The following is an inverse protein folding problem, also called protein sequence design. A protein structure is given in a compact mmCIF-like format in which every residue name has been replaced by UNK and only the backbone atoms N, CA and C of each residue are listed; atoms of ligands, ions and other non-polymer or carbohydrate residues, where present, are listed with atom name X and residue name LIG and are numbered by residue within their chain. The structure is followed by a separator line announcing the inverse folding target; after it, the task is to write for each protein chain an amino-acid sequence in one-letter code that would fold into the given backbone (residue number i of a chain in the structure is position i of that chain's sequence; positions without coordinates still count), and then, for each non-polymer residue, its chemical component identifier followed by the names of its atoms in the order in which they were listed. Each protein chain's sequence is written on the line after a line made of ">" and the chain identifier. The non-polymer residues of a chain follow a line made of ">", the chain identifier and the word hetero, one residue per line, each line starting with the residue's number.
data_IF_291382633381
#
_entry.id   IF_291382633381
#
_cell.length_a   1.000
_cell.length_b   1.000
_cell.length_c   1.000
_cell.angle_alpha   90.00
_cell.angle_beta   90.00
_cell.angle_gamma   90.00
#
_symmetry.space_group_name_H-M   'P 1'
#
loop_
_entity.id
_entity.type
_entity.pdbx_description
1 polymer ?
#
# COMPACT_ATOMS: atom_id res chain seq x y z
N UNK A 1 -13.30 20.57 5.77
CA UNK A 1 -11.55 20.62 5.65
C UNK A 1 -10.99 22.13 6.06
N UNK A 2 -10.85 23.24 5.44
CA UNK A 2 -10.48 24.10 5.87
C UNK A 2 -10.36 24.62 7.00
N UNK A 3 -10.81 24.66 8.23
CA UNK A 3 -11.21 24.86 9.54
C UNK A 3 -9.83 24.08 10.31
N UNK A 4 -9.92 22.75 10.00
CA UNK A 4 -9.14 21.74 10.50
C UNK A 4 -7.70 21.58 9.97
N UNK A 5 -7.72 22.12 8.68
CA UNK A 5 -6.21 22.40 8.32
C UNK A 5 -5.64 23.53 9.02
N UNK A 6 -6.47 24.68 9.28
CA UNK A 6 -5.93 26.17 10.04
C UNK A 6 -5.34 25.57 11.66
N UNK A 7 -6.28 25.19 12.23
CA UNK A 7 -6.21 24.19 13.57
C UNK A 7 -4.54 23.58 13.34
N UNK A 8 -4.36 22.91 12.48
CA UNK A 8 -3.56 22.15 12.35
C UNK A 8 -2.25 22.93 12.70
N UNK A 9 -2.58 24.00 11.24
CA UNK A 9 -1.36 25.02 11.32
C UNK A 9 -0.77 25.98 12.72
N UNK A 10 -2.19 26.17 12.91
CA UNK A 10 -2.19 27.28 14.21
C UNK A 10 -1.14 26.35 15.40
N UNK A 11 -1.86 25.26 15.60
CA UNK A 11 -1.01 24.67 16.76
C UNK A 11 0.02 23.85 16.43
N UNK A 12 0.82 23.97 15.22
CA UNK A 12 1.80 23.95 14.60
C UNK A 12 3.03 25.11 14.99
N UNK A 13 2.19 26.41 14.66
CA UNK A 13 2.99 27.25 15.06
C UNK A 13 3.33 27.95 16.58
N UNK A 14 2.29 27.48 17.37
CA UNK A 14 2.19 27.38 18.86
C UNK A 14 3.49 26.48 19.90
N UNK A 15 3.43 25.32 18.91
CA UNK A 15 4.64 24.21 19.31
C UNK A 15 5.65 25.00 18.86
N UNK A 16 6.11 25.39 17.76
CA UNK A 16 7.46 25.57 16.97
C UNK A 16 7.63 27.12 17.68
N UNK A 17 6.94 27.75 18.86
CA UNK A 17 7.40 28.74 19.49
C UNK A 17 8.11 28.31 20.35
N UNK A 18 8.32 26.94 21.19
CA UNK A 18 9.09 25.99 22.34
C UNK A 18 10.56 25.26 22.00
N UNK A 19 10.24 25.16 20.61
CA UNK A 19 11.16 24.55 19.77
C UNK A 19 12.65 25.83 19.37
N UNK A 20 13.87 25.90 20.36
CA UNK A 20 14.68 26.81 20.36
C UNK A 20 16.04 26.22 19.63
N UNK A 21 16.22 24.86 19.38
CA UNK A 21 17.63 24.76 18.64
C UNK A 21 17.97 24.60 17.50
N UNK A 22 17.29 23.72 16.51
CA UNK A 22 17.31 23.04 15.30
C UNK A 22 16.12 23.11 14.31
N UNK A 23 15.73 23.76 13.42
CA UNK A 23 14.43 23.46 12.91
C UNK A 23 15.12 23.14 11.24
N UNK A 24 14.77 22.44 10.32
CA UNK A 24 15.18 21.44 8.66
C UNK A 24 13.83 21.85 8.53
N UNK A 25 13.94 22.19 7.25
CA UNK A 25 12.80 22.60 5.98
C UNK A 25 13.24 21.68 4.95
N UNK A 26 12.72 20.85 4.19
CA UNK A 26 13.05 19.86 3.16
C UNK A 26 11.58 19.66 2.20
N UNK A 27 12.05 19.63 1.14
CA UNK A 27 10.72 19.73 -0.19
C UNK A 27 11.45 18.66 -1.35
N UNK A 28 10.11 18.63 -1.98
CA UNK A 28 10.35 17.59 -3.38
C UNK A 28 9.25 18.20 -4.32
N UNK A 29 9.27 18.20 -5.32
CA UNK A 29 8.97 18.62 -6.49
C UNK A 29 9.30 17.67 -6.95
N UNK A 30 7.62 16.93 -7.72
CA UNK A 30 7.94 15.84 -8.42
C UNK A 30 7.11 15.79 -9.53
N UNK A 31 6.60 15.79 -10.58
CA UNK A 31 5.92 15.56 -12.17
C UNK A 31 6.16 14.36 -12.76
N UNK A 32 5.07 13.76 -13.06
CA UNK A 32 5.29 12.43 -13.89
C UNK A 32 3.95 12.40 -15.23
N UNK A 33 4.85 11.91 -16.46
CA UNK A 33 3.84 12.25 -17.64
C UNK A 33 3.72 10.76 -18.31
N UNK A 34 3.07 10.10 -18.58
CA UNK A 34 2.87 8.37 -19.08
C UNK A 34 2.07 8.53 -20.03
N UNK A 35 1.51 7.57 -21.17
CA UNK A 35 1.55 7.29 -22.06
C UNK A 35 1.25 5.58 -22.08
N UNK A 36 0.07 5.50 -22.90
CA UNK A 36 -0.26 3.96 -22.72
C UNK A 36 0.67 3.63 -24.09
N UNK A 37 1.23 2.46 -23.43
CA UNK A 37 2.23 1.86 -24.42
C UNK A 37 1.40 1.16 -25.80
N UNK A 38 2.67 1.19 -26.93
CA UNK A 38 2.03 0.83 -28.53
C UNK A 38 1.50 -0.17 -28.76
N UNK A 39 0.99 -1.40 -27.35
CA UNK A 39 0.54 -2.60 -27.81
C UNK A 39 -0.85 -2.74 -26.74
N UNK A 40 -1.48 -1.62 -26.47
CA UNK A 40 -2.73 -1.06 -25.88
C UNK A 40 -3.65 -1.04 -26.34
N UNK A 41 -4.98 -1.07 -26.04
CA UNK A 41 -6.08 -0.73 -26.87
C UNK A 41 -6.29 0.81 -26.44
N UNK A 42 -5.79 1.88 -25.95
CA UNK A 42 -5.57 3.26 -26.08
C UNK A 42 -4.23 3.40 -26.22
N UNK A 43 -3.75 2.66 -27.18
CA UNK A 43 -2.20 3.88 -27.41
C UNK A 43 -1.59 5.06 -27.66
N UNK A 44 -0.99 5.49 -26.97
CA UNK A 44 -1.05 7.23 -26.84
C UNK A 44 -1.40 7.89 -26.18
N UNK A 45 -2.92 7.36 -25.46
CA UNK A 45 -3.26 8.22 -24.85
C UNK A 45 -2.64 8.34 -23.54
N UNK A 46 -2.91 9.46 -22.91
CA UNK A 46 -2.30 9.52 -21.43
C UNK A 46 -2.98 8.70 -20.38
N UNK A 47 -2.15 8.27 -19.54
CA UNK A 47 -3.07 7.42 -18.35
C UNK A 47 -1.99 7.81 -16.92
N UNK A 48 -0.91 8.69 -17.15
CA UNK A 48 -0.51 9.20 -15.98
C UNK A 48 -0.40 10.93 -16.09
N UNK A 49 -0.23 11.72 -15.33
CA UNK A 49 0.07 13.03 -15.73
C UNK A 49 -0.40 13.53 -14.48
N UNK A 50 0.54 13.56 -13.12
CA UNK A 50 0.68 13.90 -11.73
C UNK A 50 1.99 14.83 -11.62
N UNK A 51 1.67 15.70 -10.51
CA UNK A 51 2.07 16.76 -10.07
C UNK A 51 2.21 16.78 -9.02
N UNK A 52 3.16 16.53 -7.92
CA UNK A 52 3.31 16.39 -6.72
C UNK A 52 3.97 17.45 -6.12
N UNK A 53 3.85 17.99 -4.93
CA UNK A 53 4.72 18.63 -3.82
C UNK A 53 4.85 18.06 -2.55
N UNK A 54 5.94 17.36 -1.53
CA UNK A 54 6.01 17.39 -0.46
C UNK A 54 6.90 18.51 0.27
N UNK A 55 6.29 18.70 1.53
CA UNK A 55 6.91 19.73 2.40
C UNK A 55 6.93 18.79 3.70
N UNK A 56 7.98 18.81 3.83
CA UNK A 56 8.66 18.64 5.66
C UNK A 56 9.65 19.46 6.39
N UNK A 57 9.20 18.99 7.85
CA UNK A 57 9.47 20.02 8.68
C UNK A 57 10.07 19.21 9.46
N UNK A 58 11.19 18.93 10.39
CA UNK A 58 11.92 18.30 11.38
C UNK A 58 12.31 19.92 12.84
N UNK A 59 11.82 19.22 13.72
CA UNK A 59 12.73 20.31 15.03
C UNK A 59 12.70 19.23 15.97
N UNK A 60 13.50 19.70 16.30
CA UNK A 60 14.78 19.14 17.21
C UNK A 60 14.90 19.66 18.54
N UNK A 61 14.79 19.08 19.94
CA UNK A 61 14.81 19.73 21.47
C UNK A 61 15.16 18.81 22.64
N UNK A 62 16.49 18.62 22.77
CA UNK A 62 17.00 17.73 23.64
C UNK A 62 16.79 16.37 23.24
N UNK A 63 16.08 15.31 23.56
CA UNK A 63 15.73 14.34 23.16
C UNK A 63 14.43 13.98 22.14
N UNK A 64 13.56 14.90 22.36
CA UNK A 64 12.54 15.54 21.73
C UNK A 64 12.33 15.33 20.09
N UNK A 65 11.64 15.17 19.14
CA UNK A 65 11.89 15.60 17.94
C UNK A 65 10.13 15.64 17.57
N UNK A 66 10.01 16.77 16.61
CA UNK A 66 8.55 17.29 16.27
C UNK A 66 9.17 17.24 14.49
N UNK A 67 8.09 15.83 13.75
CA UNK A 67 7.84 15.90 12.20
C UNK A 67 6.27 15.86 11.90
N UNK A 68 6.94 16.82 10.98
CA UNK A 68 5.47 17.18 9.81
C UNK A 68 5.73 17.15 8.56
N UNK A 69 4.89 16.60 7.64
CA UNK A 69 5.36 16.20 6.52
C UNK A 69 3.72 16.36 5.66
N UNK A 70 3.61 17.40 4.71
CA UNK A 70 1.98 17.46 3.98
C UNK A 70 2.54 17.51 2.65
N UNK A 71 1.78 16.51 1.71
CA UNK A 71 1.63 16.22 0.52
C UNK A 71 0.49 17.21 -0.19
N UNK A 72 0.60 17.74 -1.62
CA UNK A 72 -0.29 18.07 -2.46
C UNK A 72 0.63 17.93 -4.09
N UNK A 73 -1.24 17.22 -4.32
CA UNK A 73 -0.74 16.04 -5.23
C UNK A 73 -2.30 16.76 -6.43
N UNK A 74 -1.69 17.49 -7.74
CA UNK A 74 -2.57 17.31 -8.59
C UNK A 74 -2.32 16.57 -9.73
N UNK A 75 -3.72 15.83 -9.95
CA UNK A 75 -3.67 14.73 -11.13
C UNK A 75 -4.47 15.42 -12.41
N UNK A 76 -3.33 15.92 -13.70
CA UNK A 76 -3.84 16.44 -14.59
C UNK A 76 -4.93 15.90 -15.69
N UNK A 77 -5.23 14.73 -15.43
CA UNK A 77 -6.29 13.61 -16.39
C UNK A 77 -7.22 14.20 -15.71
N UNK A 78 -7.73 14.31 -14.72
CA UNK A 78 -8.91 14.26 -13.80
C UNK A 78 -9.14 15.79 -13.51
N UNK A 79 -8.34 16.57 -12.98
CA UNK A 79 -8.26 17.99 -13.01
C UNK A 79 -8.57 18.25 -11.57
N UNK A 80 -8.08 16.98 -10.67
CA UNK A 80 -8.15 17.16 -9.03
C UNK A 80 -6.87 17.66 -8.61
N UNK A 81 -7.06 18.36 -7.65
CA UNK A 81 -5.74 18.89 -6.53
C UNK A 81 -6.82 18.25 -4.90
N UNK A 82 -5.65 17.48 -4.63
CA UNK A 82 -5.11 16.68 -3.49
C UNK A 82 -4.39 17.23 -2.24
N UNK A 83 -5.00 17.34 -1.29
CA UNK A 83 -4.09 18.01 -0.20
C UNK A 83 -4.28 16.46 1.17
N UNK A 84 -2.93 16.09 1.60
CA UNK A 84 -2.64 15.20 2.24
C UNK A 84 -1.72 15.20 3.87
N UNK A 85 -2.21 15.08 4.57
CA UNK A 85 -0.96 15.16 5.63
C UNK A 85 -0.47 13.69 6.17
N UNK A 86 0.56 13.70 5.58
CA UNK A 86 2.07 12.37 5.29
C UNK A 86 2.14 11.80 6.70
N UNK A 87 2.89 12.53 7.61
CA UNK A 87 3.59 12.27 8.75
C UNK A 87 3.79 13.40 9.90
N UNK A 88 2.66 13.31 11.27
CA UNK A 88 2.93 14.48 11.63
C UNK A 88 2.95 14.18 13.30
N UNK A 89 4.24 14.03 13.77
CA UNK A 89 4.59 13.24 14.73
C UNK A 89 5.28 14.12 16.37
N UNK A 90 5.15 14.08 17.53
CA UNK A 90 6.05 14.19 18.42
C UNK A 90 6.47 12.78 18.26
N UNK A 91 8.27 12.71 18.47
CA UNK A 91 8.87 11.76 18.92
C UNK A 91 9.47 11.85 20.61
N UNK A 92 9.97 11.04 21.36
CA UNK A 92 10.73 11.38 22.76
C UNK A 92 11.68 9.87 22.27
N UNK A 93 12.71 9.93 22.34
CA UNK A 93 13.90 9.05 22.84
C UNK A 93 14.81 9.40 23.77
N UNK A 94 15.16 8.32 24.66
CA UNK A 94 15.80 8.02 25.73
C UNK A 94 16.61 6.92 25.43
N UNK A 95 17.70 6.71 26.28
CA UNK A 95 18.97 5.69 26.08
C UNK A 95 18.28 4.41 25.63
N UNK A 96 17.23 3.78 26.83
CA UNK A 96 16.63 2.38 26.66
C UNK A 96 14.91 2.58 26.38
N UNK A 97 14.19 3.67 26.03
CA UNK A 97 13.17 3.57 25.43
C UNK A 97 12.65 4.86 24.69
N UNK A 98 11.17 4.67 24.16
CA UNK A 98 11.29 5.83 23.54
C UNK A 98 9.53 5.80 23.14
N UNK A 99 9.15 7.32 23.16
CA UNK A 99 7.59 7.12 22.49
C UNK A 99 7.61 8.23 21.71
N UNK A 100 6.17 7.70 20.34
CA UNK A 100 6.11 8.37 19.27
C UNK A 100 4.39 8.41 19.56
N UNK A 101 3.84 9.59 19.48
CA UNK A 101 2.72 10.50 19.22
C UNK A 101 2.26 10.79 17.57
N UNK A 102 1.11 10.71 17.41
CA UNK A 102 0.68 11.14 16.02
C UNK A 102 0.45 10.56 15.42
N UNK A 103 0.76 11.10 14.20
CA UNK A 103 0.66 10.38 12.45
C UNK A 103 1.80 10.08 12.34
N UNK A 104 1.66 8.99 12.10
CA UNK A 104 3.18 7.99 11.55
C UNK A 104 2.93 7.12 10.61
N UNK A 105 4.18 6.71 9.63
CA UNK A 105 3.73 4.91 9.02
C UNK A 105 4.83 4.38 9.95
N UNK A 106 3.94 3.35 9.82
CA UNK A 106 4.15 1.75 10.68
C UNK A 106 4.44 1.05 9.40
N UNK A 107 6.05 0.58 9.42
CA UNK A 107 6.08 -0.40 8.53
C UNK A 107 6.37 -2.16 9.49
N UNK A 108 6.39 -3.14 9.13
CA UNK A 108 6.52 -4.54 10.02
C UNK A 108 6.85 -5.32 8.75
N UNK A 109 7.33 -6.04 8.59
CA UNK A 109 8.39 -7.45 7.81
C UNK A 109 9.51 -6.78 7.23
N UNK A 110 10.59 -7.67 6.36
CA UNK A 110 11.49 -7.40 5.66
C UNK A 110 11.67 -8.24 4.06
N UNK A 111 10.11 -7.96 3.61
CA UNK A 111 10.03 -8.29 2.25
C UNK A 111 9.90 -6.58 1.32
N UNK A 112 10.09 -7.28 0.45
CA UNK A 112 9.93 -6.25 -0.78
C UNK A 112 9.29 -6.19 -1.50
N UNK A 113 8.22 -4.91 -1.80
CA UNK A 113 7.15 -5.39 -2.88
C UNK A 113 5.79 -6.08 -2.36
N UNK A 114 6.11 -6.99 -1.36
CA UNK A 114 4.96 -7.76 -0.99
C UNK A 114 4.97 -7.64 0.56
N UNK A 115 3.27 -7.47 0.73
CA UNK A 115 3.29 -7.11 2.33
C UNK A 115 2.37 -8.34 2.97
N UNK A 116 3.50 -9.25 3.39
CA UNK A 116 3.09 -10.11 4.16
C UNK A 116 2.64 -9.77 6.03
N UNK A 117 3.29 -9.25 6.67
CA UNK A 117 2.97 -8.83 7.83
C UNK A 117 2.79 -7.50 7.69
N UNK A 118 3.32 -6.44 7.08
CA UNK A 118 2.96 -5.36 7.05
C UNK A 118 1.01 -5.19 6.40
N UNK A 119 0.57 -5.76 6.01
CA UNK A 119 -0.88 -6.37 5.46
C UNK A 119 -1.60 -5.57 6.51
N UNK A 120 -1.36 -5.69 7.70
CA UNK A 120 -2.37 -5.07 8.87
C UNK A 120 -2.52 -3.58 8.95
N UNK A 121 -1.62 -2.92 7.92
CA UNK A 121 -1.77 -1.31 7.64
C UNK A 121 -2.42 -1.12 5.95
N UNK A 122 -3.24 0.15 6.45
CA UNK A 122 -3.20 0.46 5.43
C UNK A 122 -2.16 1.45 4.06
N UNK A 123 -2.56 1.14 2.99
CA UNK A 123 -1.87 1.64 1.63
C UNK A 123 -2.76 2.35 0.61
N UNK A 124 -2.16 3.01 -0.05
CA UNK A 124 -2.50 3.90 -1.01
C UNK A 124 -2.46 2.78 -2.45
N UNK A 125 -3.44 2.38 -2.63
CA UNK A 125 -3.79 1.48 -3.61
C UNK A 125 -4.44 2.50 -4.84
N UNK A 126 -4.78 3.21 -4.56
CA UNK A 126 -5.26 4.61 -5.53
C UNK A 126 -4.26 4.68 -7.23
N UNK A 127 -3.35 4.45 -7.01
CA UNK A 127 -2.26 5.06 -8.36
C UNK A 127 -1.29 3.49 -8.26
N UNK A 128 -1.45 2.92 -9.59
CA UNK A 128 -0.18 1.97 -9.96
C UNK A 128 1.10 2.36 -9.80
N UNK A 129 1.26 4.01 -9.87
CA UNK A 129 2.74 4.30 -9.92
C UNK A 129 3.50 5.37 -8.88
N UNK A 130 3.10 5.08 -7.68
CA UNK A 130 3.03 5.59 -6.46
C UNK A 130 4.61 4.73 -6.07
N UNK A 131 5.67 5.63 -5.94
CA UNK A 131 7.38 5.30 -5.53
C UNK A 131 6.96 4.54 -3.80
N UNK A 132 5.58 5.18 -3.24
CA UNK A 132 5.98 4.43 -1.64
C UNK A 132 4.10 4.78 -1.43
N UNK A 133 3.78 3.46 -1.19
CA UNK A 133 1.95 3.44 -1.02
C UNK A 133 1.90 3.34 0.47
N UNK A 134 3.14 3.25 1.35
CA UNK A 134 2.47 3.33 3.00
C UNK A 134 1.93 4.51 3.21
N UNK A 135 0.75 4.28 3.45
CA UNK A 135 -0.21 5.18 4.74
C UNK A 135 -0.35 5.18 6.02
N UNK A 136 -0.22 6.73 6.65
CA UNK A 136 0.18 6.86 7.65
C UNK A 136 -1.00 6.76 8.91
N UNK A 137 -1.03 6.42 10.24
CA UNK A 137 -2.38 6.25 11.21
C UNK A 137 -1.44 7.09 12.01
N UNK A 138 -3.18 8.01 13.02
CA UNK A 138 -2.17 8.27 14.12
C UNK A 138 -2.82 7.44 15.08
N UNK A 139 -1.52 7.10 15.73
CA UNK A 139 -1.02 6.20 16.37
C UNK A 139 0.06 6.82 18.06
N UNK A 140 -0.05 6.00 19.06
CA UNK A 140 0.92 5.91 20.08
C UNK A 140 1.85 4.75 19.91
N UNK A 141 2.71 4.82 19.61
CA UNK A 141 4.22 3.65 19.84
C UNK A 141 4.54 4.07 20.94
N UNK A 142 5.29 2.92 21.86
CA UNK A 142 5.90 2.79 22.58
C UNK A 142 7.03 1.83 22.42
N UNK A 143 8.23 2.29 22.01
CA UNK A 143 9.44 1.70 22.57
C UNK A 143 10.23 0.94 23.29
N UNK A 144 10.80 -0.09 23.65
CA UNK A 144 11.59 -0.28 24.20
C UNK A 144 13.10 -1.21 24.19
N UNK A 145 14.42 -0.88 24.20
CA UNK A 145 15.31 -1.52 23.57
C UNK A 145 16.65 -2.06 24.87
N UNK A 146 16.58 -3.43 24.51
CA UNK A 146 17.74 -3.83 25.70
C UNK A 146 18.65 -3.90 24.50
N UNK A 147 19.89 -4.90 25.17
CA UNK A 147 21.58 -5.22 24.21
C UNK A 147 20.93 -5.93 23.46
N UNK A 148 20.14 -7.04 23.14
CA UNK A 148 20.03 -8.02 21.80
C UNK A 148 18.10 -8.14 21.40
N UNK A 149 17.40 -7.08 22.03
CA UNK A 149 15.86 -7.15 21.63
C UNK A 149 15.01 -5.83 21.74
N UNK A 150 14.02 -5.49 20.89
CA UNK A 150 13.80 -4.95 20.62
C UNK A 150 11.87 -4.62 21.18
N UNK A 151 11.22 -3.99 21.78
CA UNK A 151 9.83 -4.15 21.84
C UNK A 151 9.60 -3.07 21.51
N UNK A 152 8.34 -3.16 20.46
CA UNK A 152 7.39 -2.11 20.18
C UNK A 152 5.87 -2.65 20.17
N UNK A 153 5.25 -1.54 21.25
CA UNK A 153 3.45 -1.45 21.38
C UNK A 153 3.17 -0.65 20.63
N UNK A 154 1.98 -0.75 20.01
CA UNK A 154 1.02 0.61 19.13
C UNK A 154 0.20 0.13 19.52
N UNK A 155 -0.74 1.81 20.12
CA UNK A 155 -1.92 2.01 19.68
C UNK A 155 -2.77 3.00 18.99
N UNK A 156 -3.49 2.22 18.00
CA UNK A 156 -3.76 3.24 16.55
C UNK A 156 -5.42 3.52 17.49
N UNK A 157 -5.96 4.71 18.06
CA UNK A 157 -7.16 5.15 18.08
C UNK A 157 -7.93 5.37 17.24
N UNK A 158 -7.73 5.56 15.92
CA UNK A 158 -8.75 6.41 14.76
C UNK A 158 -7.92 4.89 13.66
N UNK A 159 -9.48 4.14 13.20
CA UNK A 159 -8.98 3.64 12.00
C UNK A 159 -8.80 4.33 10.70
N UNK A 160 -8.14 3.96 10.12
CA UNK A 160 -7.84 4.48 8.21
C UNK A 160 -8.10 3.03 7.23
N UNK A 161 -8.68 3.32 6.51
CA UNK A 161 -8.84 1.81 5.17
C UNK A 161 -7.63 2.11 4.43
N UNK A 162 -6.87 1.53 3.26
CA UNK A 162 -6.39 1.42 2.06
C UNK A 162 -7.41 2.10 1.31
N UNK A 163 -6.67 3.63 1.23
CA UNK A 163 -7.50 4.37 -0.45
C UNK A 163 -7.25 3.60 -1.80
N UNK A 164 -8.29 3.65 -2.02
CA UNK A 164 -9.26 2.83 -3.29
C UNK A 164 -8.87 3.72 -4.49
N UNK A 165 -8.75 2.57 -5.81
CA UNK A 165 -9.36 3.76 -7.07
C UNK A 165 -10.49 3.81 -7.02
N UNK A 166 -11.18 4.97 -6.12
CA UNK A 166 -12.55 4.61 -6.47
C UNK A 166 -13.50 5.87 -6.99
N UNK A 167 -12.26 7.41 -7.99
CA UNK A 167 -12.38 8.61 -8.07
C UNK A 167 -13.05 7.99 -9.99
N UNK A 168 -13.68 8.73 -10.14
CA UNK A 168 -14.67 8.86 -11.24
C UNK A 168 -13.26 9.58 -12.18
N UNK A 169 -13.56 8.64 -13.83
CA UNK A 169 -12.15 9.21 -14.73
C UNK A 169 -10.62 8.41 -14.21
N UNK A 170 -10.48 7.61 -12.98
CA UNK A 170 -9.26 7.01 -13.17
C UNK A 170 -9.63 5.99 -14.65
N UNK A 171 -8.33 5.94 -14.92
CA UNK A 171 -8.11 5.09 -15.38
C UNK A 171 -7.92 3.69 -14.58
N UNK A 172 -7.46 3.53 -13.94
CA UNK A 172 -7.46 2.15 -12.93
C UNK A 172 -8.44 1.70 -12.26
N UNK A 173 -9.87 2.44 -11.96
CA UNK A 173 -10.68 2.81 -11.35
C UNK A 173 -11.69 1.89 -12.78
N UNK A 174 -11.56 2.63 -13.96
CA UNK A 174 -12.11 1.76 -15.03
C UNK A 174 -11.83 0.45 -15.69
N UNK A 175 -10.36 -0.19 -15.52
CA UNK A 175 -10.15 -0.69 -15.12
C UNK A 175 -10.09 -2.54 -14.03
N UNK A 176 -10.29 -1.64 -13.33
CA UNK A 176 -10.82 -2.66 -11.75
C UNK A 176 -12.44 -2.83 -12.02
N UNK A 177 -13.01 -1.52 -12.12
CA UNK A 177 -15.00 -2.17 -11.81
C UNK A 177 -15.58 -1.59 -12.87
N UNK A 178 -15.83 -2.48 -13.23
CA UNK A 178 -16.53 -2.26 -14.89
C UNK A 178 -17.83 -1.20 -14.50
N UNK A 179 -17.85 -0.21 -15.57
CA UNK A 179 -19.02 0.90 -15.14
C UNK A 179 -20.52 0.23 -15.27
N UNK A 180 -20.52 -1.21 -16.21
CA UNK A 180 -21.94 -1.53 -16.61
C UNK A 180 -21.58 -3.09 -16.33
N UNK A 181 -22.95 -3.63 -15.83
CA UNK A 181 -22.62 -5.43 -15.77
C UNK A 181 -24.12 -6.11 -16.84
N UNK A 182 -23.74 -6.80 -17.53
CA UNK A 182 -24.92 -7.22 -18.19
C UNK A 182 -25.61 -8.66 -17.16
N UNK A 183 -26.78 -8.05 -16.84
CA UNK A 183 -28.00 -9.47 -16.33
C UNK A 183 -28.81 -9.94 -17.25
N UNK A 184 -28.53 -11.40 -17.17
CA UNK A 184 -29.44 -12.37 -18.10
C UNK A 184 -30.98 -11.99 -17.81
N UNK A 185 -31.51 -11.85 -18.90
CA UNK A 185 -32.76 -11.35 -18.63
C UNK A 185 -33.43 -10.14 -19.09
N UNK A 186 -32.64 -9.17 -18.21
CA UNK A 186 -32.62 -7.43 -17.98
C UNK A 186 -31.55 -6.67 -18.83
N UNK A 187 -30.74 -7.66 -19.37
CA UNK A 187 -29.79 -6.17 -19.88
C UNK A 187 -28.77 -5.92 -19.27
N UNK A 188 -28.50 -4.64 -19.94
CA UNK A 188 -27.04 -4.40 -19.32
C UNK A 188 -27.74 -2.74 -18.65
N UNK A 189 -26.96 -3.08 -17.12
CA UNK A 189 -26.98 -1.88 -16.33
C UNK A 189 -25.91 -1.62 -15.85
N UNK A 190 -26.01 -0.47 -15.20
CA UNK A 190 -25.24 0.51 -14.71
C UNK A 190 -24.62 0.06 -12.64
N UNK A 191 -23.63 0.29 -12.79
CA UNK A 191 -22.51 0.21 -11.67
C UNK A 191 -22.73 1.54 -10.70
N UNK A 192 -23.14 1.71 -9.69
CA UNK A 192 -22.62 2.34 -8.81
C UNK A 192 -22.03 2.39 -7.38
N UNK A 193 -21.18 3.07 -7.04
CA UNK A 193 -20.12 3.12 -6.05
C UNK A 193 -20.91 4.25 -4.80
N UNK A 194 -21.40 3.00 -3.78
CA UNK A 194 -21.89 3.84 -2.93
C UNK A 194 -21.04 4.12 -1.48
N UNK A 195 -20.99 3.10 -0.56
CA UNK A 195 -20.38 4.46 0.84
C UNK A 195 -19.68 3.20 1.50
N UNK A 196 -18.48 3.83 1.77
CA UNK A 196 -17.99 2.51 2.51
C UNK A 196 -17.52 3.20 3.80
N UNK A 197 -18.65 2.01 5.10
CA UNK A 197 -18.96 2.56 6.18
C UNK A 197 -17.66 2.20 7.27
N UNK A 198 -17.56 2.89 7.48
CA UNK A 198 -15.79 2.98 8.40
C UNK A 198 -16.18 2.95 10.26
N UNK A 199 -15.51 1.90 11.31
CA UNK A 199 -15.56 2.03 12.23
C UNK A 199 -16.16 3.01 13.05
N UNK A 200 -17.12 3.10 13.79
CA UNK A 200 -17.44 4.16 14.22
C UNK A 200 -16.29 4.54 15.82
N UNK A 201 -15.82 6.40 15.64
CA UNK A 201 -14.65 6.75 16.53
C UNK A 201 -15.52 6.11 18.23
N UNK A 202 -14.96 5.03 18.60
CA UNK A 202 -15.05 4.32 20.34
C UNK A 202 -14.22 3.44 20.58
N UNK A 203 -13.51 3.70 22.15
CA UNK A 203 -12.83 2.73 22.31
C UNK A 203 -12.44 0.83 21.60
N UNK A 204 -13.36 0.92 22.14
CA UNK A 204 -13.84 -0.28 21.26
C UNK A 204 -13.58 -0.96 20.20
N UNK A 205 -13.08 0.30 19.24
CA UNK A 205 -12.97 -0.15 17.90
C UNK A 205 -10.93 0.30 17.62
N UNK A 206 -10.08 0.48 18.56
CA UNK A 206 -9.01 0.90 18.33
C UNK A 206 -8.18 -0.72 18.15
N UNK A 207 -7.46 -0.58 17.82
CA UNK A 207 -6.42 -1.27 17.09
C UNK A 207 -5.31 -1.02 18.23
N UNK A 208 -4.55 -2.40 18.07
CA UNK A 208 -3.52 -2.62 18.84
C UNK A 208 -2.12 -4.02 18.05
N UNK A 209 -1.57 -2.85 18.56
CA UNK A 209 0.18 -4.02 17.95
C UNK A 209 1.40 -4.20 18.65
N UNK A 210 2.11 -5.38 18.56
CA UNK A 210 2.86 -5.82 19.22
C UNK A 210 3.80 -6.75 18.53
N UNK A 211 5.34 -5.54 18.48
CA UNK A 211 6.60 -6.32 18.03
C UNK A 211 7.48 -6.60 19.13
N UNK A 212 8.00 -7.97 18.76
CA UNK A 212 9.60 -8.01 19.44
C UNK A 212 10.41 -8.61 18.65
N UNK A 213 11.42 -7.67 18.80
CA UNK A 213 12.74 -8.30 17.85
C UNK A 213 13.78 -8.67 18.81
N UNK A 214 14.63 -9.65 17.76
CA UNK A 214 15.71 -9.94 18.33
C UNK A 214 16.79 -10.27 17.49
N UNK A 215 17.77 -9.73 17.67
CA UNK A 215 19.49 -9.22 16.96
C UNK A 215 20.33 -10.96 17.94
N UNK A 216 20.69 -11.16 16.87
CA UNK A 216 21.42 -12.73 17.08
C UNK A 216 22.88 -12.21 16.26
N UNK A 217 24.10 -13.31 16.71
CA UNK A 217 25.10 -12.78 15.30
C UNK A 217 24.91 -13.74 14.10
N UNK A 218 23.67 -14.08 14.35
CA UNK A 218 23.64 -15.50 13.27
C UNK A 218 22.31 -15.12 11.99
N UNK A 219 21.45 -14.05 13.06
CA UNK A 219 20.04 -13.78 12.52
C UNK A 219 19.32 -12.86 13.07
N UNK A 220 18.25 -12.07 12.48
CA UNK A 220 17.73 -10.81 12.90
C UNK A 220 16.40 -11.78 12.75
N UNK A 221 15.59 -11.78 14.05
CA UNK A 221 13.92 -12.28 13.98
C UNK A 221 13.47 -11.46 14.67
N UNK A 222 11.86 -11.30 14.25
CA UNK A 222 10.87 -10.42 14.53
C UNK A 222 9.27 -11.28 14.74
N UNK A 223 8.39 -11.14 15.93
CA UNK A 223 7.58 -11.77 15.87
C UNK A 223 6.54 -10.46 16.35
N UNK A 224 5.07 -10.75 15.73
CA UNK A 224 4.10 -10.05 15.52
C UNK A 224 3.00 -10.07 16.37
N UNK A 225 1.90 -9.64 16.74
CA UNK A 225 0.74 -9.54 17.06
C UNK A 225 0.22 -8.77 16.97
N UNK A 226 -0.89 -8.73 16.08
CA UNK A 226 -2.48 -7.69 15.72
C UNK A 226 -3.33 -7.95 15.88
N UNK A 227 -4.30 -6.89 16.38
CA UNK A 227 -5.87 -6.74 16.68
C UNK A 227 -6.32 -5.47 16.53
N UNK A 228 -7.06 -5.75 15.40
CA UNK A 228 -7.77 -4.45 14.91
C UNK A 228 -8.91 -4.35 13.94
N UNK A 229 -8.52 -3.72 12.89
CA UNK A 229 -9.64 -4.20 11.54
C UNK A 229 -8.78 -4.31 10.23
N UNK A 230 -9.42 -5.58 9.25
CA UNK A 230 -8.90 -5.22 8.15
C UNK A 230 -9.15 -4.40 7.42
N UNK A 231 -7.86 -3.58 6.34
CA UNK A 231 -7.99 -2.51 5.97
C UNK A 231 -8.33 -2.65 4.22
N UNK A 232 -8.66 -4.01 4.21
CA UNK A 232 -9.41 -3.79 2.84
C UNK A 232 -11.28 -3.99 3.22
N UNK A 233 -11.94 -3.25 2.67
CA UNK A 233 -13.29 -3.22 2.70
C UNK A 233 -13.90 -4.22 2.07
N UNK A 234 -14.74 -5.43 2.90
CA UNK A 234 -16.09 -6.37 2.05
C UNK A 234 -16.72 -5.91 1.17
N UNK A 235 -16.98 -6.13 0.28
CA UNK A 235 -18.15 -5.63 -1.03
C UNK A 235 -19.44 -5.92 -0.92
N UNK A 236 -20.18 -5.33 -0.42
CA UNK A 236 -21.83 -5.62 -0.37
C UNK A 236 -22.11 -4.86 -1.74
N UNK A 237 -23.29 -6.05 -2.73
CA UNK A 237 -23.56 -6.09 -3.78
C UNK A 237 -25.25 -5.94 -3.30
N UNK A 238 -25.78 -5.13 -3.85
CA UNK A 238 -27.09 -5.15 -3.90
C UNK A 238 -28.23 -4.29 -4.85
N UNK A 239 -29.10 -5.05 -5.20
CA UNK A 239 -30.33 -4.52 -6.67
C UNK A 239 -30.73 -3.13 -6.47
N UNK A 240 -30.65 -2.56 -6.67
CA UNK A 240 -31.51 -1.11 -7.09
C UNK A 240 -32.81 -1.24 -7.97
N UNK A 241 -34.39 -0.93 -7.35
CA UNK A 241 -35.53 -0.58 -8.18
C UNK A 241 -35.77 0.60 -8.48
N UNK A 242 -36.24 1.14 -9.47
CA UNK A 242 -37.11 2.17 -9.56
C UNK A 242 -38.46 1.63 -9.63
N UNK A 243 -38.49 0.54 -10.71
CA UNK A 243 -39.79 -0.22 -10.80
C UNK A 243 -39.22 -2.04 -10.76
N UNK A 244 -39.95 -2.45 -9.68
CA UNK A 244 -39.64 -3.58 -9.76
C UNK A 244 -40.88 -4.46 -10.72
N UNK A 245 -40.23 -5.73 -11.20
CA UNK A 245 -39.55 -6.55 -11.12
C UNK A 245 -37.87 -6.64 -11.60
N UNK A 246 -37.74 -5.39 -12.60
CA UNK A 246 -36.44 -5.28 -13.13
C UNK A 246 -35.58 -3.87 -12.29
N UNK A 247 -34.25 -4.95 -12.43
CA UNK A 247 -32.97 -3.66 -11.66
C UNK A 247 -32.76 -2.84 -12.54
N UNK A 248 -32.82 -1.61 -11.64
CA UNK A 248 -31.84 -0.06 -13.19
C UNK A 248 -30.54 -0.18 -12.62
N UNK A 249 -29.58 -0.78 -11.43
CA UNK A 249 -28.34 -0.75 -10.88
C UNK A 249 -28.34 -1.56 -10.28
N UNK A 250 -26.51 -2.23 -9.77
CA UNK A 250 -26.05 -2.62 -9.10
C UNK A 250 -25.16 -1.57 -7.98
N UNK A 251 -25.68 -1.51 -6.82
CA UNK A 251 -24.86 -0.66 -5.78
C UNK A 251 -23.73 -1.39 -5.26
N UNK A 252 -22.79 -0.90 -5.05
CA UNK A 252 -21.60 -1.53 -4.68
C UNK A 252 -21.08 -0.75 -3.15
N UNK A 253 -21.44 -1.27 -1.82
CA UNK A 253 -21.14 -0.25 -0.60
C UNK A 253 -19.97 -1.39 -0.36
N UNK A 254 -19.33 -0.51 0.72
CA UNK A 254 -17.98 -1.33 1.42
C UNK A 254 -18.46 -1.33 2.88
N UNK A 255 -17.93 -2.48 3.83
CA UNK A 255 -17.92 -2.36 5.03
C UNK A 255 -16.44 -3.48 5.64
N UNK A 256 -16.13 -2.49 7.19
CA UNK A 256 -14.81 -3.17 7.46
C UNK A 256 -14.88 -4.46 8.37
N UNK A 257 -14.25 -5.49 8.22
CA UNK A 257 -14.21 -6.23 9.08
C UNK A 257 -12.65 -6.38 10.55
N UNK A 258 -13.31 -6.94 11.69
CA UNK A 258 -12.48 -6.88 12.54
C UNK A 258 -11.41 -8.69 12.50
N UNK A 259 -9.76 -8.21 12.43
CA UNK A 259 -8.83 -8.80 11.80
C UNK A 259 -7.88 -9.29 13.28
N UNK A 260 -7.56 -10.02 13.26
CA UNK A 260 -6.18 -10.84 13.90
C UNK A 260 -5.15 -11.03 13.57
N UNK A 261 -3.97 -11.06 13.60
CA UNK A 261 -2.71 -11.48 13.09
C UNK A 261 -1.92 -11.91 13.76
N UNK A 262 -0.96 -12.91 13.74
CA UNK A 262 0.56 -13.54 13.96
C UNK A 262 0.98 -13.54 13.20
N UNK A 263 2.09 -12.51 13.16
CA UNK A 263 3.13 -12.51 12.21
C UNK A 263 4.81 -13.05 12.58
N UNK A 264 5.81 -13.52 11.73
CA UNK A 264 7.02 -13.46 11.77
C UNK A 264 7.87 -13.21 10.99
N UNK A 265 9.12 -12.61 11.29
CA UNK A 265 9.66 -12.73 10.09
C UNK A 265 11.62 -12.87 10.95
N UNK A 266 11.99 -13.54 9.65
CA UNK A 266 13.98 -13.88 9.83
C UNK A 266 14.79 -13.27 8.64
N UNK A 267 15.91 -12.61 8.91
CA UNK A 267 16.82 -12.20 7.76
C UNK A 267 18.54 -12.87 8.27
N UNK A 268 18.40 -13.94 7.74
CA UNK A 268 20.15 -14.40 7.97
C UNK A 268 21.18 -14.27 6.97
N UNK A 269 21.81 -12.97 7.16
CA UNK A 269 23.15 -12.55 6.41
C UNK A 269 24.08 -13.75 5.90
N UNK A 270 24.40 -14.38 4.80
CA UNK A 270 25.61 -15.64 4.64
C UNK A 270 26.29 -14.88 3.36
N UNK A 271 27.44 -14.07 4.15
CA UNK A 271 28.81 -13.45 3.06
C UNK A 271 27.89 -12.10 2.20
N UNK A 272 27.99 -11.98 0.87
CA UNK A 272 27.38 -11.60 -0.08
C UNK A 272 25.79 -11.16 -0.24
N UNK A 273 25.33 -12.40 0.39
CA UNK A 273 23.66 -12.70 0.57
C UNK A 273 22.92 -12.71 1.50
N UNK A 274 21.38 -12.14 1.67
CA UNK A 274 20.88 -12.20 2.72
C UNK A 274 19.51 -13.25 2.56
N UNK A 275 19.48 -14.11 3.10
CA UNK A 275 18.07 -15.02 3.12
C UNK A 275 17.03 -14.10 3.81
N UNK A 276 16.07 -13.83 3.61
CA UNK A 276 14.71 -13.03 4.01
C UNK A 276 13.71 -14.13 4.29
N UNK A 277 12.64 -14.51 5.14
CA UNK A 277 11.64 -15.48 5.59
C UNK A 277 10.68 -14.46 6.27
N UNK A 278 9.35 -14.66 5.51
CA UNK A 278 8.64 -13.98 6.45
C UNK A 278 7.30 -14.68 6.75
N UNK A 279 6.31 -15.15 7.59
CA UNK A 279 4.92 -15.21 7.52
C UNK A 279 3.92 -14.84 8.22
N UNK A 280 2.72 -14.78 8.17
CA UNK A 280 1.32 -14.30 8.96
C UNK A 280 0.53 -15.82 9.08
N UNK A 281 -0.09 -15.44 9.73
CA UNK A 281 -1.22 -16.60 10.20
C UNK A 281 -2.68 -15.47 10.71
N UNK A 282 -3.61 -15.67 9.87
CA UNK A 282 -4.67 -14.87 10.22
C UNK A 282 -5.98 -15.85 10.72
N UNK A 283 -6.05 -15.46 11.96
CA UNK A 283 -7.78 -16.41 12.43
C UNK A 283 -8.89 -15.92 11.85
N UNK A 284 -9.66 -16.94 11.11
CA UNK A 284 -11.06 -16.23 11.42
C UNK A 284 -11.28 -15.03 10.47
N UNK A 285 -10.29 -14.30 9.50
CA UNK A 285 -10.55 -13.41 8.56
C UNK A 285 -11.41 -13.40 7.73
N UNK A 286 -12.34 -12.66 7.67
CA UNK A 286 -13.50 -12.19 6.63
C UNK A 286 -12.69 -12.12 5.66
N UNK A 287 -13.42 -13.19 4.37
CA UNK A 287 -12.68 -12.90 2.80
C UNK A 287 -14.31 -12.70 2.13
N UNK A 288 -14.06 -11.97 1.20
CA UNK A 288 -15.00 -11.79 -0.21
C UNK A 288 -15.63 -12.44 -0.60
N UNK A 289 -16.94 -12.37 -0.15
CA UNK A 289 -18.14 -13.68 -0.49
C UNK A 289 -18.12 -13.84 -1.91
N UNK A 290 -18.63 -14.46 -2.99
CA UNK A 290 -18.97 -14.17 -4.29
C UNK A 290 -19.60 -13.19 -4.39
N UNK A 291 -20.17 -12.69 -5.46
CA UNK A 291 -21.43 -11.65 -6.19
C UNK A 291 -22.91 -12.66 -5.86
N UNK A 292 -22.49 -13.94 -6.49
CA UNK A 292 -23.81 -14.81 -6.39
C UNK A 292 -24.96 -15.17 -4.81
N UNK A 293 -23.62 -15.51 -3.56
CA UNK A 293 -23.84 -15.44 -2.59
C UNK A 293 -24.10 -14.21 -1.80
N UNK A 294 -23.82 -13.20 -2.07
CA UNK A 294 -24.55 -11.72 -1.32
C UNK A 294 -25.87 -11.53 -2.19
N UNK A 295 -25.93 -11.51 -3.54
CA UNK A 295 -27.31 -11.12 -4.16
C UNK A 295 -28.34 -12.09 -3.61
N UNK A 296 -27.93 -13.13 -3.50
CA UNK A 296 -28.88 -14.18 -3.04
C UNK A 296 -28.91 -14.22 -1.53
N UNK A 297 -28.71 -13.24 -0.32
CA UNK A 297 -28.80 -12.43 0.69
C UNK A 297 -27.84 -13.19 1.72
N UNK A 298 -27.01 -13.61 1.20
CA UNK A 298 -26.09 -13.81 1.98
C UNK A 298 -24.73 -12.73 2.68
N UNK A 299 -23.86 -12.98 3.76
CA UNK A 299 -22.91 -11.86 4.27
C UNK A 299 -21.95 -11.39 3.17
N UNK A 300 -21.29 -10.49 3.27
CA UNK A 300 -20.22 -10.08 2.46
C UNK A 300 -19.23 -10.59 2.38
N UNK A 301 -19.25 -11.33 3.93
CA UNK A 301 -18.03 -11.67 4.79
C UNK A 301 -18.16 -12.76 5.11
N UNK A 302 -16.91 -13.96 4.54
CA UNK A 302 -16.79 -15.55 5.03
C UNK A 302 -15.63 -15.33 5.66
N UNK A 303 -15.69 -15.90 6.85
CA UNK A 303 -15.03 -16.12 7.86
C UNK A 303 -13.93 -17.31 7.62
N UNK A 304 -12.93 -17.31 6.91
CA UNK A 304 -11.57 -18.07 6.71
C UNK A 304 -10.23 -18.22 7.77
N UNK A 305 -9.36 -19.18 7.72
CA UNK A 305 -8.12 -19.42 8.25
C UNK A 305 -7.49 -19.02 7.38
N UNK A 306 -6.52 -17.74 7.25
CA UNK A 306 -5.46 -17.90 5.95
C UNK A 306 -4.01 -17.50 6.43
N UNK A 307 -3.10 -18.27 5.93
CA UNK A 307 -1.44 -18.34 6.24
C UNK A 307 -1.06 -17.94 4.87
N UNK A 308 -0.35 -16.84 5.03
CA UNK A 308 0.93 -16.26 4.01
C UNK A 308 2.05 -16.54 4.43
N UNK A 309 2.70 -16.56 3.41
CA UNK A 309 4.45 -16.87 3.83
C UNK A 309 5.42 -16.34 2.45
N UNK A 310 6.48 -15.73 3.13
CA UNK A 310 7.45 -15.62 1.57
C UNK A 310 8.94 -16.08 2.37
N UNK A 311 9.23 -16.14 1.12
CA UNK A 311 11.08 -16.87 0.99
C UNK A 311 11.64 -15.91 -0.11
N UNK A 312 13.12 -15.21 0.39
CA UNK A 312 13.20 -14.21 -0.20
C UNK A 312 15.10 -14.39 0.05
N UNK A 313 15.69 -13.74 -1.44
CA UNK A 313 17.14 -13.51 -1.68
C UNK A 313 17.79 -12.96 -2.06
N UNK A 314 18.60 -12.30 -1.10
CA UNK A 314 19.26 -10.87 -1.80
C UNK A 314 20.69 -11.48 -2.08
N UNK A 315 21.02 -11.01 -3.24
CA UNK A 315 22.58 -10.73 -3.75
C UNK A 315 22.89 -9.56 -4.11
N UNK A 316 24.26 -9.10 -3.08
CA UNK A 316 24.96 -7.98 -4.18
C UNK A 316 26.10 -8.21 -4.96
N UNK A 317 26.44 -8.78 -5.47
CA UNK A 317 27.64 -9.41 -6.07
C UNK A 317 27.92 -7.31 -6.68
N UNK A 318 29.31 -7.35 -6.83
CA UNK A 318 29.94 -6.08 -7.39
C UNK A 318 28.84 -5.17 -8.37
N UNK A 319 28.59 -4.40 -7.70
CA UNK A 319 27.68 -2.97 -7.34
C UNK A 319 26.37 -3.30 -8.25
N UNK A 320 25.77 -5.06 -8.01
CA UNK A 320 24.49 -5.16 -8.58
C UNK A 320 23.89 -5.26 -7.02
N UNK A 321 22.39 -5.44 -7.23
CA UNK A 321 21.46 -5.87 -6.44
C UNK A 321 20.63 -6.51 -7.31
N UNK A 322 20.31 -7.96 -6.74
CA UNK A 322 19.44 -8.83 -6.85
C UNK A 322 18.53 -9.35 -5.38
N UNK A 323 17.36 -9.20 -5.81
CA UNK A 323 16.19 -9.50 -5.21
C UNK A 323 15.46 -10.31 -5.42
N UNK A 324 15.24 -11.66 -5.26
CA UNK A 324 14.10 -12.69 -6.30
C UNK A 324 13.43 -13.29 -4.77
N UNK A 325 12.04 -13.96 -4.49
CA UNK A 325 11.25 -13.47 -4.02
C UNK A 325 10.09 -14.69 -4.02
N UNK A 326 9.75 -15.12 -3.42
CA UNK A 326 8.57 -16.51 -3.76
C UNK A 326 7.68 -16.16 -2.50
N UNK A 327 6.40 -16.03 -2.82
CA UNK A 327 5.16 -15.95 -1.42
C UNK A 327 4.06 -17.06 -2.23
N UNK A 328 3.62 -17.07 -1.28
CA UNK A 328 2.32 -17.85 -1.04
C UNK A 328 1.17 -17.38 -0.06
N UNK A 329 0.12 -17.79 -0.31
CA UNK A 329 -0.96 -17.40 0.46
C UNK A 329 -2.34 -18.45 0.56
N UNK A 330 -2.44 -19.65 1.34
CA UNK A 330 -3.16 -20.43 1.87
C UNK A 330 -4.31 -19.99 2.71
N UNK A 331 -5.74 -20.62 1.86
CA UNK A 331 -6.92 -19.95 2.87
C UNK A 331 -7.16 -22.05 3.20
N UNK A 332 -6.81 -21.89 4.64
CA UNK A 332 -7.82 -23.81 5.50
C UNK A 332 -9.05 -23.86 5.01
N UNK A 333 -9.40 -25.06 4.41
CA UNK A 333 -10.37 -25.36 4.40
C UNK A 333 -11.58 -24.60 3.30
N UNK A 334 -11.20 -23.99 2.42
CA UNK A 334 -11.55 -22.71 1.54
C UNK A 334 -13.51 -23.32 1.65
N UNK A 335 -14.34 -22.05 1.78
CA UNK A 335 -15.50 -22.35 1.29
C UNK A 335 -15.63 -22.23 -0.30
N UNK A 336 -16.75 -22.74 -0.62
CA UNK A 336 -16.77 -22.40 -2.35
C UNK A 336 -17.91 -21.00 -2.67
N UNK A 337 -18.40 -20.37 -1.23
CA UNK A 337 -18.98 -19.46 -1.70
C UNK A 337 -18.10 -18.17 -1.78
N UNK A 338 -16.80 -18.33 -1.85
CA UNK A 338 -16.08 -17.35 -1.67
C UNK A 338 -15.65 -16.51 -3.11
N UNK A 339 -15.24 -15.26 -3.23
CA UNK A 339 -15.27 -14.94 -4.50
C UNK A 339 -13.70 -15.49 -5.40
N UNK A 340 -12.75 -15.14 -4.27
CA UNK A 340 -11.27 -16.34 -4.18
C UNK A 340 -11.72 -17.70 -5.06
N UNK A 341 -11.31 -17.58 -6.40
CA UNK A 341 -11.28 -19.63 -6.90
C UNK A 341 -10.42 -20.20 -6.23
N UNK A 342 -8.88 -19.78 -5.81
CA UNK A 342 -7.98 -20.95 -5.65
C UNK A 342 -8.04 -20.80 -4.03
N UNK A 343 -7.68 -21.88 -3.42
CA UNK A 343 -7.29 -22.32 -1.83
C UNK A 343 -5.89 -21.90 -1.73
N UNK A 344 -5.09 -21.92 -2.77
CA UNK A 344 -3.49 -21.45 -2.45
C UNK A 344 -3.63 -20.85 -4.00
N UNK A 345 -2.81 -19.76 -3.71
CA UNK A 345 -2.46 -18.76 -4.60
C UNK A 345 -0.94 -18.30 -4.20
N UNK A 346 0.12 -18.28 -5.09
CA UNK A 346 1.71 -17.96 -4.99
C UNK A 346 2.04 -17.64 -6.58
N UNK A 347 3.20 -16.83 -6.07
CA UNK A 347 3.96 -16.22 -7.23
C UNK A 347 5.61 -15.64 -6.56
N UNK A 348 6.23 -15.08 -7.61
CA UNK A 348 7.57 -14.68 -7.24
C UNK A 348 7.70 -13.28 -7.48
N UNK A 349 8.60 -12.73 -6.94
CA UNK A 349 9.06 -11.37 -8.00
C UNK A 349 10.89 -11.55 -8.04
N UNK A 350 11.34 -10.95 -9.05
CA UNK A 350 12.69 -10.63 -9.25
C UNK A 350 12.61 -9.02 -9.65
N UNK A 351 13.74 -8.15 -8.72
CA UNK A 351 14.57 -6.96 -8.63
C UNK A 351 15.67 -6.99 -9.30
N UNK A 352 15.74 -6.29 -9.96
CA UNK A 352 17.71 -6.13 -10.54
C UNK A 352 17.74 -4.77 -10.52
N UNK A 353 18.61 -4.42 -10.26
CA UNK A 353 19.33 -3.02 -10.44
C UNK A 353 20.83 -2.60 -10.08
N UNK A 354 21.54 -1.44 -10.83
CA UNK A 354 22.72 -1.39 -10.61
C UNK A 354 22.99 -0.15 -10.94
N UNK A 355 23.69 0.72 -10.48
CA UNK A 355 24.28 2.53 -10.21
C UNK A 355 25.55 2.08 -12.09
N UNK A 356 25.33 3.15 -12.49
CA UNK A 356 26.41 3.44 -13.76
C UNK A 356 27.20 4.30 -13.33
N UNK A 357 28.07 5.11 -14.33
CA UNK A 357 28.64 6.49 -14.25
C UNK A 357 28.67 6.92 -12.99
N UNK A 358 29.42 6.35 -11.95
CA UNK A 358 30.17 7.08 -10.36
C UNK A 358 28.53 7.11 -9.71
N UNK A 359 27.53 5.98 -10.02
CA UNK A 359 26.18 6.30 -9.46
C UNK A 359 25.48 7.33 -9.85
N UNK A 360 25.69 7.91 -10.75
CA UNK A 360 24.82 9.02 -11.37
C UNK A 360 23.71 8.06 -12.13
N UNK A 361 24.09 7.26 -12.52
CA UNK A 361 23.00 6.64 -13.53
C UNK A 361 22.60 5.38 -12.43
N UNK A 362 21.04 5.01 -12.54
CA UNK A 362 20.91 3.65 -11.93
C UNK A 362 19.93 3.11 -13.20
N UNK A 363 19.94 1.59 -13.27
CA UNK A 363 18.78 0.97 -14.28
C UNK A 363 18.59 -0.15 -12.82
N UNK A 364 17.16 0.04 -13.11
CA UNK A 364 16.20 -0.95 -12.37
C UNK A 364 15.62 -1.81 -13.54
N UNK A 365 15.59 -3.20 -13.55
CA UNK A 365 13.92 -4.09 -13.63
C UNK A 365 13.52 -4.51 -12.56
N UNK A 366 11.84 -4.74 -12.60
CA UNK A 366 11.06 -5.68 -11.66
C UNK A 366 9.96 -5.98 -12.16
N UNK A 367 10.36 -7.36 -11.95
CA UNK A 367 9.04 -8.09 -12.10
C UNK A 367 8.34 -8.84 -11.02
N UNK A 368 7.11 -9.46 -11.19
CA UNK A 368 6.12 -9.74 -10.29
C UNK A 368 5.62 -10.84 -10.90
N UNK A 369 5.28 -12.01 -10.96
CA UNK A 369 4.46 -13.09 -11.60
C UNK A 369 3.58 -13.81 -10.94
N UNK A 370 2.40 -13.92 -10.77
CA UNK A 370 1.16 -14.73 -10.56
C UNK A 370 1.14 -16.25 -11.09
N UNK A 371 1.88 -16.88 -10.27
CA UNK A 371 1.91 -18.30 -10.82
C UNK A 371 0.33 -19.51 -11.03
N UNK A 372 -0.31 -18.90 -10.50
CA UNK A 372 -1.97 -19.57 -10.65
C UNK A 372 -2.02 -18.85 -12.07
N UNK A 373 -2.49 -17.85 -12.02
CA UNK A 373 -2.99 -17.45 -13.67
C UNK A 373 -2.17 -17.37 -14.61
N UNK A 374 -0.62 -17.29 -14.27
CA UNK A 374 0.78 -17.14 -15.30
C UNK A 374 0.54 -15.36 -15.69
N UNK A 375 0.02 -14.52 -15.15
CA UNK A 375 -0.17 -13.03 -15.07
C UNK A 375 1.05 -12.25 -14.69
N UNK A 376 1.19 -11.31 -14.95
CA UNK A 376 2.68 -10.72 -14.78
C UNK A 376 2.77 -9.15 -15.13
N UNK A 377 3.29 -8.46 -14.00
CA UNK A 377 3.48 -7.37 -14.13
C UNK A 377 5.05 -7.06 -14.40
N UNK A 378 5.67 -6.13 -15.14
CA UNK A 378 7.27 -5.76 -14.94
C UNK A 378 7.33 -3.94 -14.95
N UNK A 379 8.28 -3.72 -14.39
CA UNK A 379 8.70 -2.24 -14.05
C UNK A 379 10.20 -2.27 -15.00
N UNK A 380 10.90 -1.75 -15.83
CA UNK A 380 12.17 -0.62 -16.14
C UNK A 380 11.93 0.18 -16.00
N UNK A 381 13.15 0.74 -15.27
CA UNK A 381 13.34 2.61 -15.11
C UNK A 381 14.81 2.82 -15.73
N UNK A 382 14.91 3.86 -15.58
CA UNK A 382 16.31 4.36 -16.10
C UNK A 382 16.19 5.65 -15.14
N UNK A 383 17.07 6.00 -14.46
CA UNK A 383 17.37 7.25 -13.02
C UNK A 383 18.45 7.84 -13.44
N UNK A 384 18.78 8.94 -14.04
CA UNK A 384 19.70 9.98 -13.94
C UNK A 384 19.37 11.23 -13.20
N UNK A 385 20.52 11.16 -11.97
CA UNK A 385 21.17 12.15 -11.48
C UNK A 385 21.53 13.24 -11.95
N UNK A 386 21.07 14.53 -12.02
CA UNK A 386 21.93 15.35 -13.11
C UNK A 386 22.23 16.30 -12.11
N UNK A 387 21.60 16.56 -10.71
CA UNK A 387 22.75 17.10 -9.40
C UNK A 387 21.99 16.27 -8.35
N UNK A 388 22.49 16.63 -7.35
CA UNK A 388 22.06 16.17 -6.16
C UNK A 388 20.35 16.68 -5.96
N UNK A 389 19.80 17.76 -6.17
CA UNK A 389 19.21 18.02 -6.00
C UNK A 389 17.71 17.43 -7.36
N UNK A 390 18.28 17.40 -8.64
CA UNK A 390 17.17 17.38 -9.58
C UNK A 390 17.70 15.74 -10.11
N UNK A 391 16.75 14.52 -10.03
CA UNK A 391 16.73 13.38 -10.54
C UNK A 391 15.67 13.58 -11.61
N UNK A 392 15.93 12.60 -12.89
CA UNK A 392 15.33 12.26 -14.07
C UNK A 392 15.09 10.98 -14.37
N UNK A 393 14.18 10.36 -14.84
CA UNK A 393 13.69 9.14 -15.02
C UNK A 393 12.84 8.73 -15.77
N UNK A 394 12.95 7.83 -16.98
CA UNK A 394 12.04 7.28 -17.44
C UNK A 394 12.06 6.14 -18.03
N UNK A 395 11.02 5.56 -17.99
CA UNK A 395 10.82 3.78 -18.06
C UNK A 395 9.56 3.46 -18.65
N UNK A 396 9.22 2.11 -18.53
CA UNK A 396 7.95 1.58 -18.94
C UNK A 396 7.47 0.89 -17.63
N UNK A 397 6.01 1.03 -17.05
CA UNK A 397 4.96 -0.21 -16.92
C UNK A 397 4.47 -1.09 -17.67
N UNK A 398 4.37 -2.70 -17.66
CA UNK A 398 3.71 -3.94 -18.09
C UNK A 398 3.13 -4.44 -17.66
N UNK A 399 1.97 -4.68 -18.09
CA UNK A 399 1.05 -5.68 -17.34
C UNK A 399 0.85 -6.73 -18.49
N UNK A 400 1.13 -7.82 -18.70
CA UNK A 400 0.63 -8.77 -19.30
C UNK A 400 -0.12 -10.15 -18.58
N UNK A 401 -1.16 -10.44 -19.53
CA UNK A 401 -2.57 -11.64 -19.05
C UNK A 401 -1.98 -12.73 -19.55
N UNK A 402 -2.14 -13.77 -17.77
CA UNK A 402 -2.25 -15.10 -18.49
C UNK A 402 -2.82 -15.54 -19.36
N UNK A 403 -2.62 -17.18 -20.00
CA UNK A 403 -3.07 -17.14 -21.15
C UNK A 403 -4.71 -17.41 -21.30
N UNK A 404 -5.54 -17.38 -20.37
CA UNK A 404 -7.06 -17.43 -20.33
C UNK A 404 -7.33 -16.29 -20.28
N UNK A 405 -6.29 -15.33 -20.40
CA UNK A 405 -6.74 -13.59 -20.28
C UNK A 405 -7.16 -13.24 -18.70
N UNK A 406 -7.01 -14.18 -17.77
CA UNK A 406 -7.24 -13.71 -16.28
C UNK A 406 -5.65 -13.48 -15.69
N UNK A 407 -6.24 -13.01 -14.41
CA UNK A 407 -5.35 -12.89 -12.97
C UNK A 407 -5.30 -11.46 -12.89
N UNK A 408 -5.11 -10.53 -12.01
CA UNK A 408 -4.86 -9.33 -11.70
C UNK A 408 -4.44 -8.55 -12.50
N UNK A 409 -3.18 -8.75 -13.05
CA UNK A 409 -2.22 -7.69 -13.83
C UNK A 409 -2.77 -8.01 -15.42
N UNK A 410 -3.65 -9.21 -15.77
CA UNK A 410 -4.39 -9.32 -16.82
C UNK A 410 -5.45 -8.24 -17.06
N UNK A 411 -6.26 -7.83 -15.94
CA UNK A 411 -7.14 -7.07 -16.54
C UNK A 411 -6.38 -5.69 -16.28
N UNK A 412 -5.01 -5.11 -16.14
CA UNK A 412 -4.65 -3.79 -16.03
C UNK A 412 -3.81 -3.46 -17.38
N UNK A 413 -3.93 -4.68 -18.33
CA UNK A 413 -2.84 -4.84 -19.66
C UNK A 413 -2.88 -3.22 -20.23
N UNK A 414 -4.46 -2.77 -20.64
CA UNK A 414 -4.47 -1.69 -21.06
C UNK A 414 -3.61 -0.20 -20.12
N UNK A 415 -3.20 -0.56 -19.39
CA UNK A 415 -2.67 0.36 -18.36
C UNK A 415 -0.68 0.23 -18.08
N UNK A 416 -0.70 -0.39 -19.49
CA UNK A 416 0.74 -0.41 -19.71
C UNK A 416 1.39 0.74 -20.58
N UNK A 417 2.49 1.28 -19.56
CA UNK A 417 2.34 2.78 -19.59
C UNK A 417 4.03 3.10 -19.98
N UNK A 418 4.35 3.83 -21.21
CA UNK A 418 5.92 4.33 -20.89
C UNK A 418 5.52 5.94 -20.52
N UNK A 419 6.67 5.98 -19.47
CA UNK A 419 6.51 7.57 -19.03
C UNK A 419 7.96 8.16 -18.78
N UNK A 420 7.59 9.48 -18.23
CA UNK A 420 9.27 10.37 -18.00
C UNK A 420 8.49 10.87 -16.93
N UNK A 421 9.52 10.90 -15.70
CA UNK A 421 9.38 11.45 -14.31
C UNK A 421 10.53 12.76 -14.24
N UNK A 422 10.24 13.84 -13.47
CA UNK A 422 11.43 14.90 -12.91
C UNK A 422 10.82 14.88 -11.54
N UNK A 423 11.77 15.23 -10.95
CA UNK A 423 12.23 15.35 -9.09
C UNK A 423 13.13 16.67 -8.99
N UNK A 424 12.77 17.62 -7.75
CA UNK A 424 13.65 18.66 -7.47
C UNK A 424 13.15 18.51 -6.06
N UNK A 425 14.84 18.56 -5.11
CA UNK A 425 14.60 18.13 -4.24
C UNK A 425 15.51 19.32 -3.23
N UNK A 426 15.14 19.54 -2.27
CA UNK A 426 15.68 21.00 -1.87
C UNK A 426 15.72 20.88 0.41
#
# INVERSE_FOLDING_TARGET
>A
MKKRVLLVVLSVVVVMAGFTQEINFSGELSTMWGVAAPWTANAGDFVVGDTGFTGSLEAYQGNSTLFIEGNINYNALNNQLDFDLGEAYIDYADSNWGFRLGNQKVVWGKADGINITNSVFPEDSSSLFSDDSSLSVTAAKFSFSGDFFNIDALWIPFFRGTDLPLEEGSPLRNAMIPSQVAIPGVGTIPVKIGTLQTPELALKNCEYGLKLSGYFSLCDVSLYGFYGWDKMPLMNYSLVFSNPPIPDAIKIDGEYSRLAMFGLDAAFPIGATVLRLEGAYFPNRKMQASAETILDGGESGIGQHQIMALAGLDWMPSGWTITAQYYCDAVLNKSDNLERKDAFNHGATLSISKSFLQDTLEISLSALVGLNDFDSAFTLDGKYSLSDQIKLSAGTYVFLPGPDAEGTYGKLKDLSTIYIKAQYSF
#
